data_IF_888342517095
#
_entry.id   IF_888342517095
#
_cell.length_a   1.000
_cell.length_b   1.000
_cell.length_c   1.000
_cell.angle_alpha   90.00
_cell.angle_beta   90.00
_cell.angle_gamma   90.00
#
_symmetry.space_group_name_H-M   'P 1'
#
loop_
_entity.id
_entity.type
_entity.pdbx_description
1 polymer ?
#
# COMPACT_ATOMS: atom_id res chain seq x y z
N UNK A 1 -7.75 -8.28 15.16
CA UNK A 1 -7.01 -8.06 14.19
C UNK A 1 -5.80 -7.77 14.75
N UNK A 2 -4.76 -8.42 14.06
CA UNK A 2 -3.62 -7.70 14.15
C UNK A 2 -2.81 -6.67 14.19
N UNK A 3 -1.93 -5.40 14.88
CA UNK A 3 -1.68 -4.67 14.34
C UNK A 3 -0.19 -4.32 13.98
N UNK A 4 0.03 -3.58 13.01
CA UNK A 4 1.41 -3.36 12.43
C UNK A 4 1.62 -2.23 11.50
N UNK A 5 2.59 -1.38 11.81
CA UNK A 5 2.79 0.04 11.10
C UNK A 5 3.35 -0.32 9.71
N UNK A 6 2.46 0.12 8.72
CA UNK A 6 1.88 -0.24 7.51
C UNK A 6 2.05 1.65 6.85
N UNK A 7 3.02 1.55 5.51
CA UNK A 7 3.18 2.55 4.84
C UNK A 7 1.20 3.06 5.07
N UNK A 8 0.84 4.69 4.87
CA UNK A 8 -0.30 5.38 4.22
C UNK A 8 0.01 5.93 3.33
N UNK A 9 -0.96 4.89 2.26
CA UNK A 9 -1.15 5.77 0.80
C UNK A 9 -1.93 6.59 0.65
N UNK A 10 -1.49 7.90 0.39
CA UNK A 10 -2.19 8.71 -0.42
C UNK A 10 -2.68 8.62 -1.60
N UNK A 11 -4.11 8.01 -1.83
CA UNK A 11 -4.17 7.78 -3.27
C UNK A 11 -4.23 9.02 -4.49
N UNK A 12 -4.78 9.65 -3.77
CA UNK A 12 -5.09 11.05 -4.59
C UNK A 12 -3.55 11.90 -4.95
N UNK A 13 -2.25 11.44 -4.14
CA UNK A 13 -1.11 11.71 -4.72
C UNK A 13 -0.51 11.15 -5.63
N UNK A 14 -0.86 9.61 -5.29
CA UNK A 14 -0.69 8.11 -5.75
C UNK A 14 -0.66 8.34 -7.13
N UNK A 15 0.48 8.05 -8.23
CA UNK A 15 0.77 8.37 -9.91
C UNK A 15 0.79 7.31 -9.99
N UNK A 16 0.67 6.00 -9.58
CA UNK A 16 0.63 4.50 -9.83
C UNK A 16 1.98 4.36 -10.32
N UNK A 17 3.22 4.64 -10.11
CA UNK A 17 4.56 4.88 -10.57
C UNK A 17 5.09 3.41 -10.35
N UNK A 18 4.89 2.89 -9.24
CA UNK A 18 4.99 0.98 -8.84
C UNK A 18 6.45 1.01 -8.16
N UNK A 19 7.32 2.17 -7.78
CA UNK A 19 8.75 2.44 -7.06
C UNK A 19 8.30 1.63 -6.01
N UNK A 20 7.58 2.07 -5.20
CA UNK A 20 7.41 1.53 -3.88
C UNK A 20 7.28 -0.01 -3.93
N UNK A 21 6.71 -0.38 -5.17
CA UNK A 21 6.75 -2.25 -5.20
C UNK A 21 8.31 -2.27 -5.32
N UNK A 22 8.85 -2.24 -6.45
CA UNK A 22 10.05 -2.16 -6.81
C UNK A 22 11.17 -2.47 -5.37
N UNK A 23 11.01 -1.49 -4.75
CA UNK A 23 12.09 -1.40 -3.74
C UNK A 23 11.63 -2.54 -2.75
N UNK A 24 10.57 -2.61 -2.30
CA UNK A 24 10.25 -3.88 -1.18
C UNK A 24 10.06 -5.21 -1.71
N UNK A 25 10.09 -5.36 -3.26
CA UNK A 25 10.40 -6.94 -3.45
C UNK A 25 11.99 -6.81 -3.54
N UNK A 26 12.45 -5.46 -3.60
CA UNK A 26 14.26 -5.94 -3.70
C UNK A 26 14.71 -6.09 -2.33
N UNK A 27 13.65 -5.51 -1.33
CA UNK A 27 14.63 -5.67 0.06
C UNK A 27 13.69 -7.13 0.16
N UNK A 28 13.23 -7.82 -0.19
CA UNK A 28 12.14 -8.95 0.74
C UNK A 28 11.00 -8.90 0.80
N UNK A 29 10.75 -8.01 1.59
CA UNK A 29 9.23 -8.45 2.06
C UNK A 29 8.10 -8.55 1.28
N UNK A 30 7.90 -7.77 0.17
CA UNK A 30 7.13 -7.67 -1.09
C UNK A 30 5.67 -7.38 -0.52
N UNK A 31 5.73 -6.23 -0.02
CA UNK A 31 4.46 -6.11 1.07
C UNK A 31 3.26 -5.62 -0.21
N UNK A 32 3.61 -4.60 -1.08
CA UNK A 32 3.03 -3.64 -1.70
C UNK A 32 2.78 -4.19 -2.87
N UNK A 33 1.65 -3.43 -4.09
CA UNK A 33 0.96 -3.93 -5.50
C UNK A 33 0.86 -2.10 -5.71
N UNK A 34 0.99 -2.47 -7.01
CA UNK A 34 -0.33 -1.42 -7.83
C UNK A 34 -1.57 -1.78 -8.60
N UNK A 35 -2.66 -1.78 -8.56
CA UNK A 35 -3.54 -2.18 -8.86
C UNK A 35 -4.91 -0.72 -9.54
N UNK A 36 -5.60 -1.36 -10.54
CA UNK A 36 -6.27 -0.33 -11.31
C UNK A 36 -7.53 -0.05 -10.65
N UNK A 37 -8.03 1.58 -9.94
CA UNK A 37 -8.95 1.93 -9.22
C UNK A 37 -10.01 2.61 -10.00
N UNK A 38 -11.31 2.20 -10.04
CA UNK A 38 -12.79 3.22 -10.73
C UNK A 38 -12.57 4.30 -10.01
N UNK A 39 -12.18 5.11 -11.29
CA UNK A 39 -12.74 6.42 -11.56
C UNK A 39 -10.93 7.16 -11.79
N UNK A 40 -9.63 6.36 -11.57
CA UNK A 40 -8.82 7.00 -11.87
C UNK A 40 -8.15 6.41 -12.89
N UNK A 41 -7.37 7.53 -13.93
CA UNK A 41 -6.42 7.39 -14.98
C UNK A 41 -5.35 6.31 -14.66
N UNK A 42 -5.18 5.94 -13.84
CA UNK A 42 -3.74 4.78 -13.70
C UNK A 42 -4.10 4.36 -12.03
N UNK A 43 -3.10 2.98 -11.91
CA UNK A 43 -3.61 2.31 -10.46
C UNK A 43 -3.06 3.00 -9.75
N UNK A 44 -3.11 2.69 -8.28
CA UNK A 44 -2.79 3.25 -6.76
C UNK A 44 -1.97 2.01 -6.33
N UNK A 45 -1.03 2.73 -5.33
CA UNK A 45 0.22 1.73 -4.78
C UNK A 45 -1.47 1.19 -3.68
N UNK A 46 -1.12 -0.18 -3.13
CA UNK A 46 -1.56 -0.71 -1.80
C UNK A 46 -0.67 -1.76 -1.40
N UNK A 47 -1.33 -1.74 0.20
CA UNK A 47 -1.04 -2.80 0.78
C UNK A 47 -1.21 -4.23 0.83
N UNK A 48 -0.48 -5.43 0.28
CA UNK A 48 -1.58 -6.41 -0.32
C UNK A 48 -1.04 -7.60 1.17
N UNK A 49 0.52 -7.57 1.19
CA UNK A 49 0.50 -8.65 2.55
C UNK A 49 0.91 -7.86 3.64
N UNK A 50 0.11 -7.03 4.44
CA UNK A 50 0.29 -6.20 5.52
C UNK A 50 1.10 -6.84 6.69
N UNK A 51 1.00 -8.72 6.60
CA UNK A 51 1.63 -8.98 7.65
C UNK A 51 3.14 -9.02 7.59
N UNK A 52 3.45 -9.44 6.05
CA UNK A 52 5.33 -9.47 5.64
C UNK A 52 5.92 -8.39 5.81
N UNK A 53 5.24 -6.64 6.54
CA UNK A 53 6.00 -5.30 7.04
C UNK A 53 6.94 -5.33 7.88
N UNK A 54 8.45 -5.21 7.49
CA UNK A 54 9.58 -4.88 8.45
C UNK A 54 9.15 -3.45 9.43
N UNK A 55 8.78 -2.73 8.90
CA UNK A 55 8.78 -0.89 8.80
C UNK A 55 10.00 -0.39 8.81
N UNK A 56 10.60 -1.13 7.72
CA UNK A 56 11.60 -0.01 7.38
C UNK A 56 11.70 1.01 6.51
N UNK A 57 10.42 1.76 6.40
CA UNK A 57 10.30 2.89 5.91
C UNK A 57 11.35 2.73 4.53
N UNK A 58 11.57 2.19 3.55
CA UNK A 58 11.93 2.46 1.94
C UNK A 58 11.45 3.11 1.03
N UNK A 59 10.14 2.62 0.98
CA UNK A 59 9.00 3.00 0.18
C UNK A 59 8.81 4.38 0.56
N UNK A 60 9.01 5.04 1.35
CA UNK A 60 8.50 6.85 1.59
C UNK A 60 9.78 7.08 0.76
N UNK A 61 11.19 7.00 1.05
CA UNK A 61 12.25 7.55 0.12
C UNK A 61 12.21 7.68 -0.97
N UNK A 62 11.62 7.02 -1.79
CA UNK A 62 10.90 5.89 -3.00
C UNK A 62 10.72 7.01 -3.75
N UNK A 63 9.09 7.08 -2.89
CA UNK A 63 8.22 7.55 -3.46
C UNK A 63 8.41 9.68 -4.07
N UNK A 64 8.04 9.45 -5.22
CA UNK A 64 8.50 11.05 -5.98
C UNK A 64 7.12 11.47 -5.79
N UNK A 65 6.26 11.58 -5.47
CA UNK A 65 5.20 12.28 -4.82
C UNK A 65 4.80 12.60 -3.58
N UNK A 66 5.57 11.59 -2.61
CA UNK A 66 5.33 11.80 -1.37
C UNK A 66 4.00 11.01 -1.01
N UNK A 67 3.41 10.62 -2.21
CA UNK A 67 2.23 10.12 -1.22
C UNK A 67 2.00 8.69 -0.45
N UNK A 68 3.71 8.62 0.07
CA UNK A 68 3.37 7.33 1.23
C UNK A 68 4.47 8.32 1.89
N UNK A 69 3.98 9.29 2.75
CA UNK A 69 4.67 10.16 3.48
C UNK A 69 4.86 9.63 5.23
N UNK A 70 4.26 8.78 5.93
CA UNK A 70 4.43 8.37 6.60
C UNK A 70 3.76 7.16 7.14
N UNK A 71 3.86 6.42 8.10
CA UNK A 71 3.73 5.24 8.42
C UNK A 71 2.42 5.54 9.30
N UNK A 72 1.60 4.39 9.65
CA UNK A 72 1.01 4.15 11.09
C UNK A 72 0.92 3.27 11.47
N UNK A 73 0.12 2.74 12.91
CA UNK A 73 -0.62 1.57 13.54
C UNK A 73 -1.49 1.42 12.36
N UNK A 74 -2.19 -0.07 11.58
CA UNK A 74 -3.21 -0.18 11.28
C UNK A 74 -3.52 -1.66 11.91
N UNK A 75 -4.89 -1.64 12.19
CA UNK A 75 -5.61 -3.21 11.57
C UNK A 75 -5.30 -3.73 10.63
N UNK A 76 -5.29 -5.11 10.71
CA UNK A 76 -5.26 -5.63 9.28
C UNK A 76 -5.80 -7.29 9.44
N UNK A 77 -6.08 -7.60 8.15
CA UNK A 77 -6.53 -9.52 8.80
C UNK A 77 -5.40 -10.21 7.43
N UNK A 78 -4.75 -10.82 8.22
CA UNK A 78 -3.59 -11.88 7.74
C UNK A 78 -4.47 -12.59 6.11
N UNK A 79 -3.76 -12.41 5.23
CA UNK A 79 -3.96 -12.84 4.34
C UNK A 79 -5.05 -12.00 2.94
N UNK A 80 -5.24 -10.96 3.64
CA UNK A 80 -6.05 -9.75 2.83
C UNK A 80 -5.43 -8.46 3.13
N UNK A 81 -5.61 -7.73 1.60
CA UNK A 81 -4.91 -6.64 1.19
C UNK A 81 -5.53 -5.58 2.13
N UNK A 82 -4.54 -4.31 2.69
CA UNK A 82 -5.17 -3.03 3.56
C UNK A 82 -6.12 -2.15 2.21
N UNK A 83 -7.78 -1.84 2.50
CA UNK A 83 -7.93 -1.54 1.13
C UNK A 83 -7.58 0.64 1.62
N UNK A 84 -8.17 0.50 0.38
CA UNK A 84 -7.65 2.66 -0.29
C UNK A 84 -8.42 3.39 0.91
N UNK A 85 -8.09 4.65 1.38
CA UNK A 85 -9.10 5.23 2.11
C UNK A 85 -10.00 6.35 1.08
N UNK A 86 -10.69 5.53 0.02
CA UNK A 86 -11.77 6.51 -0.34
C UNK A 86 -12.80 6.87 -0.34
N UNK A 87 -13.10 7.65 0.82
CA UNK A 87 -13.71 8.78 1.27
C UNK A 87 -14.22 8.03 2.74
N UNK A 88 -12.80 7.02 3.36
CA UNK A 88 -13.23 6.58 4.41
C UNK A 88 -14.00 4.97 4.55
N UNK A 89 -14.25 4.32 3.19
CA UNK A 89 -14.84 3.24 2.94
C UNK A 89 -14.07 2.13 2.14
N UNK A 90 -13.90 1.16 2.80
CA UNK A 90 -13.03 0.07 2.11
C UNK A 90 -13.93 -0.43 1.28
N UNK A 91 -13.45 -0.35 0.18
CA UNK A 91 -13.96 -1.55 -0.72
C UNK A 91 -13.48 -3.09 -0.53
N UNK A 92 -14.26 -4.04 0.31
CA UNK A 92 -14.11 -5.20 0.35
C UNK A 92 -13.00 -5.80 -0.48
N UNK A 93 -12.27 -6.50 -0.11
CA UNK A 93 -11.13 -7.46 -0.61
C UNK A 93 -11.45 -7.80 -1.68
N UNK A 94 -10.25 -7.62 -2.36
CA UNK A 94 -9.70 -8.19 -3.51
C UNK A 94 -8.96 -9.59 -3.20
N UNK A 95 -9.50 -10.52 -3.55
CA UNK A 95 -8.84 -11.45 -4.20
C UNK A 95 -7.75 -11.51 -5.19
N UNK A 96 -6.30 -12.30 -5.01
CA UNK A 96 -5.52 -12.83 -5.94
C UNK A 96 -6.12 -13.42 -7.29
N UNK A 97 -6.45 -12.75 -8.31
CA UNK A 97 -6.92 -13.34 -9.50
C UNK A 97 -5.64 -13.76 -10.35
#
# INVERSE_FOLDING_TARGET
MPIAILPDIDEQRCIGCALCVEICTALGPDVLRVKPVEGWKRGKAFVFYPERCISDGACLGVCPTHSIFWMRPMEYTPGQPVPLHKNGVFSKGWEEG
#
